data_IF_941132945599
#
_entry.id   IF_941132945599
#
_cell.length_a   1.000
_cell.length_b   1.000
_cell.length_c   1.000
_cell.angle_alpha   90.00
_cell.angle_beta   90.00
_cell.angle_gamma   90.00
#
_symmetry.space_group_name_H-M   'P 1'
#
loop_
_entity.id
_entity.type
_entity.pdbx_description
1 polymer ?
#
# COMPACT_ATOMS: atom_id res chain seq x y z
N UNK A 1 -2.90 -1.06 -32.44
CA UNK A 1 -3.64 -0.98 -30.97
C UNK A 1 -4.59 -0.86 -30.79
N UNK A 2 -4.98 -1.86 -29.37
CA UNK A 2 -6.41 -2.69 -29.00
C UNK A 2 -7.31 -1.44 -29.12
N UNK A 3 -8.98 -2.08 -29.23
CA UNK A 3 -9.68 -1.07 -29.44
C UNK A 3 -10.00 -0.62 -27.56
N UNK A 4 -9.49 -1.07 -26.23
CA UNK A 4 -9.47 -1.02 -25.14
C UNK A 4 -8.54 0.35 -25.13
N UNK A 5 -7.07 0.32 -25.67
CA UNK A 5 -6.75 1.30 -25.61
C UNK A 5 -7.28 2.65 -26.30
N UNK A 6 -7.64 2.64 -27.51
CA UNK A 6 -8.61 3.66 -27.94
C UNK A 6 -9.57 4.54 -27.30
N UNK A 7 -10.53 3.38 -26.87
CA UNK A 7 -11.39 3.67 -25.63
C UNK A 7 -10.71 4.37 -24.80
N UNK A 8 -9.81 3.90 -23.86
CA UNK A 8 -9.28 4.54 -22.45
C UNK A 8 -8.07 5.96 -23.16
N UNK A 9 -8.08 6.41 -24.09
CA UNK A 9 -7.58 7.15 -24.84
C UNK A 9 -8.01 8.54 -24.77
N UNK A 10 -9.19 8.42 -25.27
CA UNK A 10 -10.83 9.86 -25.04
C UNK A 10 -10.53 10.11 -23.82
N UNK A 11 -10.66 9.24 -22.81
CA UNK A 11 -10.49 9.93 -21.35
C UNK A 11 -9.26 10.55 -21.07
N UNK A 12 -8.64 10.39 -21.81
CA UNK A 12 -6.82 11.09 -21.37
C UNK A 12 -6.82 12.65 -20.99
N UNK A 13 -7.76 13.44 -21.73
CA UNK A 13 -7.95 14.79 -21.83
C UNK A 13 -9.24 15.15 -21.36
N UNK A 14 -10.21 14.16 -21.62
CA UNK A 14 -11.83 14.19 -20.92
C UNK A 14 -11.88 14.46 -19.59
N UNK A 15 -13.16 15.23 -18.89
CA UNK A 15 -13.34 14.80 -17.70
C UNK A 15 -14.08 13.34 -17.82
N UNK A 16 -13.93 12.64 -16.64
CA UNK A 16 -14.90 11.25 -17.14
C UNK A 16 -15.99 11.31 -16.10
N UNK A 17 -17.06 11.48 -16.46
CA UNK A 17 -18.67 11.96 -16.46
C UNK A 17 -19.13 10.19 -15.17
N UNK A 18 -20.41 10.63 -14.66
CA UNK A 18 -21.02 9.25 -14.07
C UNK A 18 -21.80 9.13 -15.17
N UNK A 19 -21.87 9.17 -16.73
CA UNK A 19 -23.00 9.21 -17.96
C UNK A 19 -23.14 7.45 -18.09
N UNK A 20 -24.42 7.09 -18.27
CA UNK A 20 -24.31 5.85 -18.59
C UNK A 20 -23.64 5.20 -20.20
N UNK A 21 -23.09 6.26 -21.08
CA UNK A 21 -22.24 5.85 -21.73
C UNK A 21 -20.89 5.53 -21.38
N UNK A 22 -20.46 6.78 -20.90
CA UNK A 22 -19.02 6.21 -19.93
C UNK A 22 -18.89 4.93 -18.81
N UNK A 23 -20.08 4.77 -18.38
CA UNK A 23 -19.87 3.16 -17.43
C UNK A 23 -19.98 2.30 -18.72
N UNK A 24 -20.43 2.23 -19.69
CA UNK A 24 -20.77 1.14 -20.75
C UNK A 24 -19.36 0.82 -21.53
N UNK A 25 -18.60 2.02 -21.92
CA UNK A 25 -17.51 2.33 -22.61
C UNK A 25 -16.18 1.62 -21.47
N UNK A 26 -16.42 2.06 -20.47
CA UNK A 26 -14.92 1.52 -19.34
C UNK A 26 -15.48 -0.28 -18.98
N UNK A 27 -16.94 -0.44 -18.65
CA UNK A 27 -17.35 -1.97 -19.06
C UNK A 27 -16.68 -2.63 -19.81
N UNK A 28 -17.17 -1.72 -20.74
CA UNK A 28 -16.56 -2.67 -22.21
C UNK A 28 -14.85 -3.01 -22.27
N UNK A 29 -14.21 -1.93 -21.79
CA UNK A 29 -12.43 -1.95 -21.87
C UNK A 29 -12.20 -2.96 -20.63
N UNK A 30 -12.54 -3.37 -19.60
CA UNK A 30 -12.44 -4.14 -18.43
C UNK A 30 -12.49 -5.65 -19.56
N UNK A 31 -13.81 -6.07 -19.87
CA UNK A 31 -14.05 -7.05 -20.72
C UNK A 31 -12.90 -7.42 -21.72
N UNK A 32 -12.84 -6.17 -22.49
CA UNK A 32 -11.80 -6.64 -23.40
C UNK A 32 -10.29 -7.01 -22.65
N UNK A 33 -9.64 -6.60 -21.02
CA UNK A 33 -8.57 -6.77 -20.94
C UNK A 33 -8.88 -7.74 -20.38
N UNK A 34 -10.18 -8.60 -19.67
CA UNK A 34 -10.21 -9.75 -19.27
C UNK A 34 -10.07 -10.98 -20.03
N UNK A 35 -10.55 -10.73 -21.24
CA UNK A 35 -10.97 -11.71 -22.33
C UNK A 35 -9.08 -11.85 -23.09
N UNK A 36 -8.42 -10.66 -23.38
CA UNK A 36 -6.98 -10.94 -23.39
C UNK A 36 -6.15 -11.66 -22.50
N UNK A 37 -6.26 -11.26 -21.27
CA UNK A 37 -5.71 -11.75 -20.15
C UNK A 37 -5.99 -13.47 -20.10
N UNK A 38 -7.15 -13.92 -20.14
CA UNK A 38 -7.82 -15.07 -20.38
C UNK A 38 -7.06 -15.84 -22.18
N UNK A 39 -6.64 -14.87 -22.66
CA UNK A 39 -5.94 -15.85 -24.26
C UNK A 39 -4.71 -15.89 -24.09
N UNK A 40 -3.90 -15.01 -23.63
CA UNK A 40 -2.82 -14.79 -23.13
C UNK A 40 -2.69 -16.13 -21.76
N UNK A 41 -3.32 -16.30 -21.36
CA UNK A 41 -2.92 -17.64 -19.99
C UNK A 41 -3.29 -18.80 -20.94
N UNK A 42 -3.59 -18.88 -22.11
CA UNK A 42 -3.87 -20.18 -22.95
C UNK A 42 -2.99 -20.21 -23.58
N UNK A 43 -2.03 -19.43 -24.35
CA UNK A 43 -0.98 -19.24 -24.88
C UNK A 43 0.72 -19.24 -24.02
N UNK A 44 0.45 -19.27 -22.73
CA UNK A 44 1.55 -19.49 -21.83
C UNK A 44 2.21 -18.28 -21.85
N UNK A 45 1.71 -16.42 -22.32
CA UNK A 45 2.00 -16.21 -22.34
C UNK A 45 1.83 -14.73 -21.37
N UNK A 46 2.07 -15.40 -19.96
CA UNK A 46 1.59 -15.17 -18.11
C UNK A 46 2.14 -13.41 -18.06
N UNK A 47 3.07 -13.10 -18.78
CA UNK A 47 3.64 -11.70 -18.27
C UNK A 47 2.66 -10.31 -19.15
N UNK A 48 1.91 -11.03 -20.22
CA UNK A 48 1.27 -10.49 -21.45
C UNK A 48 -0.52 -10.42 -20.46
N UNK A 49 -0.55 -11.63 -19.74
CA UNK A 49 -2.11 -11.84 -19.02
C UNK A 49 -1.95 -10.72 -17.94
N UNK A 50 -0.89 -10.76 -16.97
CA UNK A 50 -0.78 -9.94 -15.82
C UNK A 50 -0.81 -8.57 -16.18
N UNK A 51 -0.11 -8.08 -17.24
CA UNK A 51 -0.47 -6.61 -17.79
C UNK A 51 -2.12 -6.16 -17.61
N UNK A 52 -2.86 -7.51 -18.62
CA UNK A 52 -3.88 -7.03 -18.92
C UNK A 52 -4.64 -7.07 -17.65
N UNK A 53 -4.66 -8.08 -16.85
CA UNK A 53 -5.34 -7.99 -15.51
C UNK A 53 -4.57 -6.70 -14.45
N UNK A 54 -4.01 -6.02 -14.58
CA UNK A 54 -3.58 -4.66 -13.91
C UNK A 54 -4.53 -3.80 -14.58
N UNK A 55 -4.36 -3.56 -16.03
CA UNK A 55 -5.61 -2.74 -16.34
C UNK A 55 -6.84 -3.24 -16.43
N UNK A 56 -7.21 -4.47 -16.41
CA UNK A 56 -8.59 -4.56 -16.24
C UNK A 56 -8.82 -3.72 -14.77
N UNK A 57 -8.22 -4.44 -13.57
CA UNK A 57 -8.19 -3.82 -12.33
C UNK A 57 -8.40 -2.67 -12.02
N UNK A 58 -7.72 -1.52 -12.70
CA UNK A 58 -7.39 -0.30 -12.76
C UNK A 58 -8.97 0.49 -13.72
N UNK A 59 -9.18 -0.04 -13.78
CA UNK A 59 -10.27 0.47 -14.99
C UNK A 59 -12.19 -0.14 -14.29
N UNK A 60 -11.99 -0.81 -13.51
CA UNK A 60 -13.03 -1.29 -12.83
C UNK A 60 -12.98 -0.51 -11.46
N UNK A 61 -11.60 0.10 -10.95
CA UNK A 61 -11.46 0.85 -10.09
C UNK A 61 -12.13 2.29 -10.50
N UNK A 62 -11.56 2.73 -11.38
CA UNK A 62 -12.42 3.85 -12.43
C UNK A 62 -13.53 3.96 -12.24
N UNK A 63 -14.47 2.91 -12.97
CA UNK A 63 -16.07 2.81 -12.56
C UNK A 63 -16.47 2.99 -11.06
N UNK A 64 -15.84 2.29 -10.20
CA UNK A 64 -16.05 2.82 -9.01
C UNK A 64 -16.15 4.03 -8.19
N UNK A 65 -15.40 4.95 -9.11
CA UNK A 65 -14.90 6.06 -8.59
C UNK A 65 -15.54 7.16 -9.38
N UNK A 66 -16.60 6.97 -10.55
CA UNK A 66 -17.43 7.81 -11.33
C UNK A 66 -18.02 8.92 -10.47
N UNK A 67 -19.19 8.22 -9.59
CA UNK A 67 -19.56 8.85 -8.49
C UNK A 67 -18.51 9.91 -7.72
N UNK A 68 -18.24 9.99 -7.28
CA UNK A 68 -17.04 10.32 -6.53
C UNK A 68 -16.00 11.68 -6.95
N UNK A 69 -16.16 11.49 -8.68
CA UNK A 69 -15.40 12.10 -9.24
C UNK A 69 -13.63 12.19 -9.48
N UNK A 70 -13.35 11.00 -8.96
CA UNK A 70 -12.01 10.32 -8.85
C UNK A 70 -11.16 10.14 -9.60
N UNK A 71 -10.29 10.46 -10.63
CA UNK A 71 -9.79 10.05 -11.92
C UNK A 71 -8.35 9.25 -11.36
N UNK A 72 -8.23 7.97 -11.57
CA UNK A 72 -7.58 7.18 -11.51
C UNK A 72 -6.65 6.09 -12.69
N UNK A 73 -6.95 6.85 -14.07
CA UNK A 73 -6.91 6.40 -15.04
C UNK A 73 -5.94 7.60 -15.64
N UNK A 74 -5.14 7.50 -16.12
CA UNK A 74 -4.19 8.61 -17.18
C UNK A 74 -3.41 9.23 -15.58
N UNK A 75 -2.96 8.77 -14.38
CA UNK A 75 -2.60 9.40 -13.14
C UNK A 75 -1.16 10.24 -14.04
N UNK A 76 -0.71 11.26 -13.34
CA UNK A 76 0.56 11.09 -13.76
C UNK A 76 1.10 10.44 -12.09
N UNK A 77 2.50 10.47 -12.51
CA UNK A 77 3.30 9.41 -11.62
C UNK A 77 3.13 10.48 -9.86
N UNK A 78 3.21 11.40 -9.92
CA UNK A 78 3.01 12.27 -8.53
C UNK A 78 1.44 12.21 -8.09
N UNK A 79 0.62 12.43 -9.26
CA UNK A 79 -1.28 11.70 -8.76
C UNK A 79 -1.19 10.29 -8.40
N UNK A 80 -0.38 9.63 -9.23
CA UNK A 80 -0.53 8.04 -8.75
C UNK A 80 0.48 8.27 -7.05
N UNK A 81 1.16 8.61 -7.11
CA UNK A 81 1.88 8.85 -5.90
C UNK A 81 0.75 9.36 -4.84
N UNK A 82 0.70 10.60 -4.67
CA UNK A 82 -0.15 11.28 -4.26
C UNK A 82 -1.53 10.39 -3.10
N UNK A 83 -2.04 9.55 -4.41
CA UNK A 83 -3.42 8.62 -4.48
C UNK A 83 -2.54 7.64 -3.21
N UNK A 84 -1.61 6.53 -3.80
CA UNK A 84 -0.76 5.70 -2.63
C UNK A 84 -0.92 6.40 -1.42
N UNK A 85 -0.37 7.31 -1.24
CA UNK A 85 0.12 7.81 0.06
C UNK A 85 -1.32 8.14 1.34
N UNK A 86 -2.02 8.76 0.87
CA UNK A 86 -3.04 8.88 1.68
C UNK A 86 -4.46 8.35 1.66
N UNK A 87 -4.43 7.36 0.43
CA UNK A 87 -5.62 6.36 0.00
C UNK A 87 -5.83 5.67 1.18
N UNK A 88 -7.41 5.84 1.79
CA UNK A 88 -7.19 5.07 3.51
C UNK A 88 -7.94 3.56 2.38
N UNK A 89 -7.88 2.78 1.65
CA UNK A 89 -8.27 1.62 1.15
C UNK A 89 -6.99 1.40 0.77
N UNK A 90 -6.53 0.19 1.22
CA UNK A 90 -5.06 -0.65 0.51
C UNK A 90 -5.66 -1.57 -0.69
N UNK A 91 -6.64 -1.88 -0.40
CA UNK A 91 -6.88 -2.32 -2.05
C UNK A 91 -6.70 -1.64 -3.31
N UNK A 92 -7.51 -0.41 -2.89
CA UNK A 92 -7.26 0.52 -3.73
C UNK A 92 -6.07 1.02 -3.99
N UNK A 93 -5.47 1.63 -3.11
CA UNK A 93 -4.14 2.11 -3.32
C UNK A 93 -3.00 0.95 -4.19
N UNK A 94 -3.41 0.01 -3.78
CA UNK A 94 -2.60 -1.39 -4.67
C UNK A 94 -2.78 -1.73 -6.20
N UNK A 95 -4.05 -1.54 -6.23
CA UNK A 95 -4.31 -1.53 -7.48
C UNK A 95 -3.55 -0.31 -8.22
N UNK A 96 -3.60 0.78 -7.87
CA UNK A 96 -3.30 1.79 -8.37
C UNK A 96 -1.23 1.80 -8.49
N UNK A 97 -1.22 1.62 -7.33
CA UNK A 97 0.55 0.94 -7.31
C UNK A 97 0.82 0.01 -7.98
N UNK A 98 0.50 -0.95 -8.77
CA UNK A 98 0.52 -1.78 -9.13
C UNK A 98 0.62 -1.38 -10.69
N UNK A 99 -0.50 -0.68 -11.14
CA UNK A 99 -0.54 -0.28 -12.58
C UNK A 99 0.53 0.62 -12.97
N UNK A 100 0.86 1.34 -12.01
CA UNK A 100 1.26 2.66 -12.76
C UNK A 100 2.90 2.66 -12.03
N UNK A 101 3.39 1.36 -11.45
CA UNK A 101 4.92 0.72 -10.97
C UNK A 101 5.01 1.39 -9.82
N UNK A 102 4.62 2.08 -8.79
CA UNK A 102 5.31 2.78 -7.64
C UNK A 102 4.86 2.04 -6.10
N UNK A 103 5.83 1.43 -6.35
CA UNK A 103 6.56 0.10 -5.19
C UNK A 103 6.50 0.87 -3.65
N UNK A 104 7.32 2.34 -4.16
CA UNK A 104 8.23 3.10 -2.87
C UNK A 104 7.12 3.88 -1.83
N UNK A 105 6.13 3.94 -2.21
CA UNK A 105 5.05 4.95 -1.40
C UNK A 105 5.03 4.51 -0.44
N UNK A 106 5.10 3.32 0.08
CA UNK A 106 4.56 2.29 1.72
C UNK A 106 4.76 2.55 2.80
N UNK A 107 6.50 3.54 3.15
CA UNK A 107 6.20 3.95 3.93
C UNK A 107 5.52 5.16 4.36
N UNK A 108 5.70 5.81 3.07
CA UNK A 108 4.47 7.05 3.34
C UNK A 108 2.99 6.81 3.61
N UNK A 109 2.54 5.43 2.84
CA UNK A 109 1.32 5.26 3.16
C UNK A 109 0.76 4.88 4.59
N UNK A 110 1.65 3.73 5.10
CA UNK A 110 2.27 3.54 6.70
C UNK A 110 1.58 5.24 7.43
N UNK A 111 2.54 5.37 7.31
CA UNK A 111 2.67 6.86 8.26
C UNK A 111 1.33 7.30 8.54
N UNK A 112 0.76 8.11 7.03
CA UNK A 112 -0.37 8.37 7.28
C UNK A 112 -1.67 7.52 7.46
N UNK A 113 -1.55 6.77 6.76
CA UNK A 113 -3.10 5.58 7.55
C UNK A 113 -2.98 4.56 8.86
N UNK A 114 -1.78 4.41 9.74
CA UNK A 114 -1.75 3.50 10.78
C UNK A 114 -0.95 4.57 11.83
N UNK A 115 0.08 5.27 11.50
CA UNK A 115 0.64 6.10 12.41
C UNK A 115 -0.78 6.92 12.54
N UNK A 116 -0.14 7.97 12.09
CA UNK A 116 -1.36 9.37 12.09
C UNK A 116 -3.03 8.77 11.88
N UNK A 117 -3.69 8.31 11.59
CA UNK A 117 -4.86 7.77 11.55
C UNK A 117 -5.38 6.29 12.06
N UNK A 118 -4.48 5.63 13.10
CA UNK A 118 -4.56 4.81 13.78
C UNK A 118 -5.08 3.13 13.16
N UNK A 119 -5.26 3.07 11.52
CA UNK A 119 -6.01 2.00 11.01
C UNK A 119 -4.77 1.15 10.92
N UNK A 120 -5.30 0.15 12.11
CA UNK A 120 -4.20 -1.02 11.77
C UNK A 120 -5.52 -2.02 10.81
N UNK A 121 -6.19 -2.08 10.61
CA UNK A 121 -6.91 -2.88 9.45
C UNK A 121 -6.25 -2.64 7.97
N UNK A 122 -6.01 -1.32 7.79
CA UNK A 122 -4.81 -0.82 6.50
C UNK A 122 -3.45 -1.76 6.36
N UNK A 123 -2.92 -1.66 7.62
CA UNK A 123 -1.80 -2.70 8.27
C UNK A 123 -1.88 -4.23 8.05
N UNK A 124 -2.88 -4.68 8.44
CA UNK A 124 -3.34 -6.27 8.40
C UNK A 124 -3.62 -6.53 6.60
N UNK A 125 -4.35 -5.23 6.41
CA UNK A 125 -4.36 -5.86 4.94
C UNK A 125 -3.33 -5.95 3.50
N UNK A 126 -2.15 -4.55 4.37
CA UNK A 126 -1.05 -4.48 4.13
C UNK A 126 -0.16 -5.64 3.82
N UNK A 127 -0.02 -6.14 4.96
CA UNK A 127 0.87 -7.50 5.44
C UNK A 127 0.25 -8.81 4.38
N UNK A 128 -0.75 -8.84 3.31
CA UNK A 128 -0.93 -10.24 2.99
C UNK A 128 -0.78 -9.90 1.56
N UNK A 129 -0.09 -8.68 0.95
CA UNK A 129 0.41 -8.78 -0.30
C UNK A 129 1.85 -8.46 -0.42
N UNK A 130 2.22 -7.41 0.63
CA UNK A 130 3.52 -6.65 0.86
C UNK A 130 4.31 -6.88 2.26
N UNK A 131 5.83 -7.23 2.55
CA UNK A 131 6.02 -7.68 3.40
C UNK A 131 6.48 -6.61 4.09
N UNK A 132 6.06 -6.46 5.21
CA UNK A 132 6.57 -5.87 6.39
C UNK A 132 7.76 -5.69 6.80
N UNK A 133 8.83 -5.23 6.01
CA UNK A 133 10.31 -5.64 6.63
C UNK A 133 10.61 -4.31 7.71
N UNK A 134 12.12 -4.87 8.29
CA UNK A 134 12.25 -4.18 9.81
C UNK A 134 12.66 -2.81 9.02
N UNK A 135 13.00 -2.99 7.48
CA UNK A 135 14.01 -1.61 7.01
C UNK A 135 12.62 -0.57 6.49
N UNK A 136 11.82 -1.09 6.31
CA UNK A 136 10.12 -0.43 5.89
C UNK A 136 9.42 0.22 7.24
N UNK A 137 9.87 -0.61 8.41
CA UNK A 137 8.89 0.22 9.78
C UNK A 137 10.38 1.34 10.20
N UNK A 138 11.62 0.96 9.94
CA UNK A 138 12.87 2.07 10.08
C UNK A 138 12.09 3.66 9.40
N UNK A 139 11.61 2.94 8.03
CA UNK A 139 11.44 4.05 6.95
C UNK A 139 10.39 5.01 7.27
N UNK A 140 9.05 4.24 7.78
CA UNK A 140 8.05 4.65 8.66
C UNK A 140 8.43 5.36 9.53
N UNK A 141 8.90 5.27 10.69
CA UNK A 141 9.07 5.93 11.67
C UNK A 141 10.10 6.97 11.07
N UNK A 142 11.07 6.82 10.49
CA UNK A 142 12.11 8.17 9.80
C UNK A 142 10.96 9.12 9.53
N UNK A 143 9.94 8.50 8.43
CA UNK A 143 8.55 9.75 8.37
C UNK A 143 8.12 10.51 9.00
N UNK A 144 7.60 10.05 10.10
CA UNK A 144 6.96 10.47 11.35
C UNK A 144 7.74 11.26 12.38
N UNK A 145 9.27 10.87 12.23
CA UNK A 145 10.15 11.98 12.81
C UNK A 145 10.49 13.24 12.35
N UNK A 146 10.33 12.99 10.83
CA UNK A 146 11.01 14.00 9.81
C UNK A 146 9.54 14.97 10.07
N UNK A 147 8.38 14.85 10.61
CA UNK A 147 7.48 15.72 10.64
C UNK A 147 6.91 16.43 11.70
N UNK A 148 7.56 17.83 11.49
CA UNK A 148 7.74 18.59 12.94
C UNK A 148 6.10 18.84 13.51
N UNK A 149 5.34 18.80 13.12
CA UNK A 149 3.84 18.71 13.69
C UNK A 149 3.35 17.45 13.90
N UNK A 150 4.12 16.36 14.02
CA UNK A 150 3.78 15.37 14.49
C UNK A 150 2.95 14.93 15.69
N UNK A 151 2.05 14.37 16.23
CA UNK A 151 1.62 14.08 16.85
C UNK A 151 0.53 12.29 17.06
N UNK A 152 0.80 11.73 17.84
CA UNK A 152 0.48 10.26 17.95
C UNK A 152 0.39 9.46 19.14
N UNK A 153 -1.12 9.48 19.24
CA UNK A 153 -0.83 8.21 20.91
C UNK A 153 0.36 7.30 20.13
N UNK A 154 0.78 7.19 22.18
CA UNK A 154 2.25 6.61 22.14
C UNK A 154 1.97 4.95 21.90
N UNK A 155 0.87 4.57 22.11
CA UNK A 155 0.34 3.51 22.15
C UNK A 155 0.66 2.53 20.48
N UNK A 156 0.28 3.37 19.85
CA UNK A 156 0.09 3.53 17.96
C UNK A 156 1.58 2.90 17.61
N UNK A 157 2.47 3.66 18.17
CA UNK A 157 3.64 3.65 18.27
C UNK A 157 4.29 2.24 18.67
N UNK A 158 3.95 1.71 19.91
CA UNK A 158 4.35 0.98 20.66
C UNK A 158 3.87 -0.44 19.67
N UNK A 159 2.51 -0.19 19.06
CA UNK A 159 1.50 -1.22 18.50
C UNK A 159 2.41 -1.51 17.24
N UNK A 160 2.83 -0.59 16.45
CA UNK A 160 3.47 -0.50 15.16
C UNK A 160 4.67 -1.18 15.49
N UNK A 161 5.79 -0.49 16.30
CA UNK A 161 6.82 -1.49 16.09
C UNK A 161 7.31 -2.38 17.09
N UNK A 162 6.09 -2.77 17.35
CA UNK A 162 5.94 -4.46 18.22
C UNK A 162 5.67 -5.64 16.92
N UNK A 163 5.76 -5.04 15.76
CA UNK A 163 5.31 -5.68 14.20
C UNK A 163 6.68 -5.88 13.75
N UNK A 164 8.27 -5.29 13.94
CA UNK A 164 9.12 -5.47 13.68
C UNK A 164 10.11 -6.37 14.68
N UNK A 165 10.62 -7.79 13.96
CA UNK A 165 11.74 -8.66 14.42
C UNK A 165 12.82 -8.88 14.71
N UNK A 166 13.08 -7.83 15.14
CA UNK A 166 14.56 -7.48 15.45
C UNK A 166 14.71 -6.82 16.69
N UNK A 167 14.79 -7.24 17.58
CA UNK A 167 14.41 -6.42 19.09
C UNK A 167 15.34 -5.72 19.51
N UNK A 168 16.38 -6.00 18.88
CA UNK A 168 17.47 -4.12 18.97
C UNK A 168 17.06 -3.12 18.37
N UNK A 169 16.82 -3.52 17.32
CA UNK A 169 15.89 -2.60 16.46
C UNK A 169 14.45 -2.02 17.10
N UNK A 170 13.93 -3.02 17.52
CA UNK A 170 12.55 -2.02 18.72
C UNK A 170 13.04 -1.22 19.23
N UNK A 171 14.16 -1.79 20.40
CA UNK A 171 14.61 -1.09 21.39
C UNK A 171 15.20 0.46 21.07
N UNK A 172 16.28 0.44 19.66
CA UNK A 172 16.47 1.29 19.42
C UNK A 172 15.48 2.50 18.61
N UNK A 173 14.23 1.70 18.00
CA UNK A 173 13.13 2.55 17.62
C UNK A 173 12.64 3.36 18.87
N UNK A 174 12.00 2.51 19.72
CA UNK A 174 11.33 2.98 20.95
C UNK A 174 12.25 4.07 21.59
N UNK A 175 13.53 3.94 22.07
CA UNK A 175 14.50 5.24 22.69
C UNK A 175 14.19 6.31 21.72
N UNK A 176 14.48 6.31 19.77
CA UNK A 176 14.66 7.55 19.31
C UNK A 176 12.96 8.19 19.72
N UNK A 177 11.82 7.69 20.15
CA UNK A 177 10.67 7.84 20.22
C UNK A 177 10.23 8.69 21.48
N UNK A 178 11.50 7.88 22.74
CA UNK A 178 11.40 8.49 23.67
C UNK A 178 10.04 7.67 24.63
N UNK A 179 9.88 6.39 24.11
CA UNK A 179 9.14 5.60 24.87
C UNK A 179 9.52 4.95 25.84
N UNK A 180 9.65 5.39 27.46
CA UNK A 180 10.50 4.72 28.28
C UNK A 180 10.02 3.61 28.63
N UNK A 181 8.78 3.36 28.89
CA UNK A 181 7.94 2.40 29.56
C UNK A 181 7.92 0.96 28.38
N UNK A 182 7.50 1.24 26.91
CA UNK A 182 8.11 0.20 26.17
C UNK A 182 9.32 -0.29 26.35
N UNK A 183 10.44 0.72 25.94
CA UNK A 183 11.51 0.63 26.16
C UNK A 183 12.14 -0.76 27.59
N UNK A 184 11.27 -0.25 28.32
CA UNK A 184 11.94 -0.75 29.72
C UNK A 184 11.35 -2.45 29.59
N UNK A 185 10.29 -2.27 28.54
CA UNK A 185 9.67 -3.93 28.61
C UNK A 185 10.62 -4.95 27.79
N UNK A 186 11.00 -4.14 26.43
CA UNK A 186 11.58 -4.91 25.98
C UNK A 186 13.03 -4.90 26.45
N UNK A 187 13.76 -4.35 27.04
CA UNK A 187 15.03 -4.86 27.79
C UNK A 187 14.91 -6.17 28.70
N UNK A 188 14.07 -6.01 29.23
CA UNK A 188 13.42 -7.30 29.70
C UNK A 188 13.14 -8.04 29.37
N UNK A 189 12.71 -8.36 28.09
CA UNK A 189 12.58 -9.42 27.29
C UNK A 189 13.82 -10.04 26.99
N UNK A 190 14.47 -9.10 26.83
CA UNK A 190 16.22 -9.42 26.47
C UNK A 190 16.80 -10.15 27.25
N UNK A 191 16.77 -9.87 28.23
CA UNK A 191 17.39 -10.51 29.58
C UNK A 191 16.48 -11.42 30.00
N UNK A 192 15.90 -11.43 29.77
CA UNK A 192 15.06 -13.03 29.91
C UNK A 192 15.25 -14.31 29.18
N UNK A 193 15.42 -13.78 27.37
CA UNK A 193 15.67 -14.89 26.75
C UNK A 193 17.59 -15.14 27.04
N UNK A 194 18.29 -13.96 27.04
CA UNK A 194 19.62 -14.37 27.42
C UNK A 194 19.90 -15.53 28.45
N UNK A 195 19.29 -15.49 29.33
CA UNK A 195 19.36 -16.42 31.26
C UNK A 195 18.49 -17.53 30.08
N UNK A 196 17.65 -17.81 29.36
CA UNK A 196 17.32 -19.45 28.67
C UNK A 196 18.18 -19.69 27.96
N UNK A 197 18.80 -19.07 27.27
CA UNK A 197 19.79 -19.57 26.00
C UNK A 197 21.10 -20.32 26.88
N UNK A 198 21.83 -19.59 28.11
CA UNK A 198 22.75 -19.98 29.19
C UNK A 198 22.34 -21.50 29.16
N UNK A 199 20.49 -21.22 30.16
CA UNK A 199 20.84 -23.13 30.84
C UNK A 199 20.15 -23.58 30.05
N UNK A 200 19.82 -23.71 28.78
CA UNK A 200 19.57 -24.61 27.76
C UNK A 200 20.70 -25.24 26.99
N UNK A 201 22.21 -24.09 27.29
CA UNK A 201 23.52 -24.85 26.97
C UNK A 201 24.13 -25.59 27.75
N UNK A 202 23.63 -25.65 29.11
CA UNK A 202 25.01 -26.44 30.34
C UNK A 202 23.86 -27.19 30.52
#
# INVERSE_FOLDING_TARGET
QSRAQQILETFREMNIDSSPETQTNLQSVVQFYMDAAESYCKEGCMRNAQSCMKQARLVALQLHFLSVGVKVIHMSDEGADQFIKSHPRFSEALIVSESYNRKSCWGHALCHNVLVNGDFRYLQELKRYVKLTNSLIQEVVKIFMEDPNRSVNPKILEKFIGHCTDLKLQIQLASDLDLRGFVSELQRRDCSSYVQDIMASS
#
